data_IF_786919666247
#
_entry.id   IF_786919666247
#
_cell.length_a   1.000
_cell.length_b   1.000
_cell.length_c   1.000
_cell.angle_alpha   90.00
_cell.angle_beta   90.00
_cell.angle_gamma   90.00
#
_symmetry.space_group_name_H-M   'P 1'
#
loop_
_entity.id
_entity.type
_entity.pdbx_description
1 polymer ?
#
# COMPACT_ATOMS: atom_id res chain seq x y z
N UNK A 1 16.82 -53.11 33.52
CA UNK A 1 17.80 -52.07 33.00
C UNK A 1 17.27 -51.45 32.08
N UNK A 2 17.33 -49.84 31.89
CA UNK A 2 17.48 -48.79 30.99
C UNK A 2 16.11 -49.76 29.91
N UNK A 3 14.82 -48.43 30.14
CA UNK A 3 15.02 -46.87 28.96
C UNK A 3 15.44 -47.20 27.67
N UNK A 4 14.45 -46.67 26.66
CA UNK A 4 13.93 -45.18 26.80
C UNK A 4 12.52 -45.25 26.12
N UNK A 5 11.94 -44.01 26.65
CA UNK A 5 10.55 -43.35 26.19
C UNK A 5 10.97 -42.48 25.55
N UNK A 6 10.32 -42.14 24.72
CA UNK A 6 9.73 -40.64 23.67
C UNK A 6 8.78 -41.15 22.49
N UNK A 7 7.35 -41.23 22.91
CA UNK A 7 6.65 -40.97 21.88
C UNK A 7 5.81 -39.68 22.80
N UNK A 8 6.59 -38.52 21.98
CA UNK A 8 5.54 -37.12 22.47
C UNK A 8 4.52 -37.05 21.67
N UNK A 9 3.00 -37.61 22.11
CA UNK A 9 2.10 -36.89 21.81
C UNK A 9 1.93 -35.56 22.61
N UNK A 10 1.67 -34.81 21.12
CA UNK A 10 1.35 -33.36 21.44
C UNK A 10 -0.18 -33.16 20.59
N UNK A 11 -1.16 -33.67 21.04
CA UNK A 11 -2.29 -32.96 19.65
C UNK A 11 -1.53 -31.29 20.73
N UNK A 12 -1.90 -30.41 19.71
CA UNK A 12 -2.30 -29.07 19.55
C UNK A 12 -2.90 -29.06 18.17
N UNK A 13 -4.26 -29.20 17.74
CA UNK A 13 -5.08 -28.54 17.23
C UNK A 13 -5.30 -27.29 17.29
N UNK A 14 -3.89 -26.63 16.37
CA UNK A 14 -3.92 -25.24 16.69
C UNK A 14 -4.71 -24.82 14.61
N UNK A 15 -5.44 -24.99 14.62
CA UNK A 15 -6.03 -24.42 13.40
C UNK A 15 -6.39 -23.12 13.73
N UNK A 16 -5.42 -22.07 13.83
CA UNK A 16 -5.91 -20.67 14.08
C UNK A 16 -6.36 -20.54 12.98
N UNK A 17 -7.88 -20.47 13.19
CA UNK A 17 -8.51 -19.67 12.30
C UNK A 17 -8.33 -18.44 12.31
N UNK A 18 -7.13 -18.04 10.98
CA UNK A 18 -7.22 -16.57 10.66
C UNK A 18 -8.47 -16.11 10.54
N UNK A 19 -9.11 -15.78 11.27
CA UNK A 19 -10.11 -14.64 10.69
C UNK A 19 -10.19 -13.86 9.79
N UNK A 20 -10.47 -14.41 8.66
CA UNK A 20 -10.57 -13.74 7.14
C UNK A 20 -11.69 -12.38 8.11
N UNK A 21 -11.19 -11.55 9.01
CA UNK A 21 -11.70 -10.14 9.14
C UNK A 21 -11.36 -9.49 8.03
N UNK A 22 -12.64 -9.75 6.75
CA UNK A 22 -13.03 -8.70 5.74
C UNK A 22 -12.21 -7.33 5.79
N UNK A 23 -11.23 -6.81 5.50
CA UNK A 23 -10.47 -5.64 5.81
C UNK A 23 -10.96 -4.32 4.71
N UNK A 24 -11.50 -3.77 4.82
CA UNK A 24 -11.64 -2.87 3.98
C UNK A 24 -10.59 -1.50 4.00
N UNK A 25 -10.23 -0.75 3.08
CA UNK A 25 -9.27 0.23 2.83
C UNK A 25 -9.96 1.53 2.49
N UNK A 26 -9.83 2.59 3.57
CA UNK A 26 -10.31 3.70 4.01
C UNK A 26 -9.56 4.94 3.30
N UNK A 27 -9.90 5.97 2.74
CA UNK A 27 -9.12 7.11 2.27
C UNK A 27 -9.19 8.04 3.44
N UNK A 28 -8.06 8.12 4.25
CA UNK A 28 -7.92 8.81 4.93
C UNK A 28 -7.43 10.66 4.56
N UNK A 29 -6.44 10.79 3.72
CA UNK A 29 -6.21 11.86 2.81
C UNK A 29 -6.12 11.45 1.88
N UNK A 30 -6.48 12.55 0.91
CA UNK A 30 -5.89 12.44 -0.75
C UNK A 30 -5.52 14.47 -1.31
N UNK A 31 -4.23 14.56 -1.47
CA UNK A 31 -4.35 15.09 -2.42
C UNK A 31 -3.48 15.04 -3.68
N UNK A 32 -3.06 15.96 -4.57
CA UNK A 32 -2.37 15.47 -5.97
C UNK A 32 -1.36 14.78 -6.12
N UNK A 33 -0.29 14.87 -4.81
CA UNK A 33 0.93 13.83 -4.90
C UNK A 33 0.60 13.00 -3.88
N UNK A 34 -0.13 12.72 -2.86
CA UNK A 34 -0.12 11.85 -1.78
C UNK A 34 -1.42 11.54 -1.26
N UNK A 35 -1.59 10.59 -1.22
CA UNK A 35 -2.48 9.41 -0.33
C UNK A 35 -2.15 8.42 0.91
N UNK A 36 -2.84 8.70 1.64
CA UNK A 36 -3.16 8.08 3.02
C UNK A 36 -4.20 6.99 3.34
N UNK A 37 -3.89 5.75 3.40
CA UNK A 37 -5.01 4.86 3.68
C UNK A 37 -4.64 4.07 4.62
N UNK A 38 -6.03 3.96 5.34
CA UNK A 38 -6.44 2.98 6.44
C UNK A 38 -7.00 1.51 5.97
N UNK A 39 -6.47 0.19 6.58
CA UNK A 39 -7.05 -0.80 6.16
C UNK A 39 -8.33 -1.16 7.61
N UNK A 40 -9.12 -1.14 7.89
CA UNK A 40 -10.75 -0.90 8.66
C UNK A 40 -11.50 -2.12 8.46
N UNK A 41 -11.54 -3.32 9.22
CA UNK A 41 -12.59 -4.27 9.31
C UNK A 41 -14.27 -3.43 8.39
N UNK A 42 -14.54 -4.50 7.05
CA UNK A 42 -16.00 -3.97 6.53
C UNK A 42 -16.87 -3.73 7.59
N UNK A 43 -17.24 -4.62 8.83
CA UNK A 43 -18.13 -4.29 9.80
C UNK A 43 -17.71 -3.18 10.57
N UNK A 44 -16.73 -1.87 10.69
CA UNK A 44 -16.02 -0.99 11.49
C UNK A 44 -16.22 0.18 10.44
N UNK A 45 -16.39 -0.04 8.84
CA UNK A 45 -15.95 1.02 8.12
C UNK A 45 -16.84 2.13 7.81
N UNK A 46 -18.52 1.91 8.08
CA UNK A 46 -19.36 2.94 7.97
C UNK A 46 -19.20 3.54 9.42
N UNK A 47 -18.73 2.86 10.73
CA UNK A 47 -18.58 3.61 11.71
C UNK A 47 -17.06 4.84 11.45
N UNK A 48 -15.86 4.13 10.79
CA UNK A 48 -14.75 5.05 10.68
C UNK A 48 -15.04 6.09 9.74
N UNK A 49 -15.74 6.10 8.95
CA UNK A 49 -16.45 6.90 7.69
C UNK A 49 -16.83 7.68 7.74
N UNK A 50 -17.88 7.44 9.39
CA UNK A 50 -18.34 8.84 10.16
C UNK A 50 -17.45 9.81 10.88
N UNK A 51 -16.54 9.03 11.71
CA UNK A 51 -15.35 9.73 12.51
C UNK A 51 -14.65 10.47 11.65
N UNK A 52 -14.23 9.91 10.61
CA UNK A 52 -13.84 10.84 9.45
C UNK A 52 -14.05 12.27 8.94
N UNK A 53 -15.18 12.36 9.01
CA UNK A 53 -16.20 13.81 9.12
C UNK A 53 -15.70 14.49 9.96
N UNK A 54 -15.16 14.31 10.88
CA UNK A 54 -14.57 15.27 11.89
C UNK A 54 -12.77 15.60 12.20
N UNK A 55 -12.76 16.57 11.28
CA UNK A 55 -11.35 17.28 11.05
C UNK A 55 -10.55 16.90 12.21
N UNK A 56 -10.66 16.62 13.33
CA UNK A 56 -9.81 16.29 15.17
C UNK A 56 -9.64 14.76 14.32
N UNK A 57 -10.26 13.83 13.99
CA UNK A 57 -10.13 12.56 14.07
C UNK A 57 -9.33 12.36 13.32
N UNK A 58 -9.47 13.06 11.46
CA UNK A 58 -8.58 13.32 10.42
C UNK A 58 -7.16 13.40 11.01
N UNK A 59 -6.98 14.73 11.91
CA UNK A 59 -5.27 15.17 12.78
C UNK A 59 -4.59 13.89 13.36
N UNK A 60 -5.95 13.49 14.00
CA UNK A 60 -5.38 12.33 14.95
C UNK A 60 -4.67 11.05 14.20
N UNK A 61 -5.49 10.15 13.12
CA UNK A 61 -4.89 9.55 12.27
C UNK A 61 -3.73 10.16 11.75
N UNK A 62 -3.58 11.21 11.40
CA UNK A 62 -2.23 11.43 10.34
C UNK A 62 -1.07 11.55 11.19
N UNK A 63 -1.43 12.06 12.94
CA UNK A 63 -1.06 12.15 13.97
C UNK A 63 0.10 10.68 13.90
N UNK A 64 -1.11 9.39 14.24
CA UNK A 64 -0.73 7.94 14.00
C UNK A 64 0.47 7.96 13.04
N UNK A 65 0.22 8.16 12.05
CA UNK A 65 0.89 7.54 10.57
C UNK A 65 2.43 7.92 10.64
N UNK A 66 2.32 10.03 11.03
CA UNK A 66 3.68 9.82 11.04
C UNK A 66 4.30 10.07 12.63
N UNK A 67 3.82 9.49 13.50
CA UNK A 67 4.48 8.83 14.67
C UNK A 67 4.52 7.41 14.38
N UNK A 68 3.83 6.39 13.17
CA UNK A 68 4.44 5.13 12.99
C UNK A 68 5.74 5.10 12.03
N UNK A 69 5.61 6.40 11.50
CA UNK A 69 6.90 6.87 10.10
C UNK A 69 8.37 7.30 10.64
N UNK A 70 8.01 7.84 11.89
CA UNK A 70 9.41 8.52 12.87
C UNK A 70 9.61 6.87 13.70
N UNK A 71 8.60 6.35 14.55
CA UNK A 71 9.17 4.80 15.00
C UNK A 71 10.08 4.01 13.71
N UNK A 72 11.27 4.51 13.55
CA UNK A 72 12.32 3.58 12.79
C UNK A 72 12.25 2.25 13.61
N UNK A 73 11.39 1.69 13.04
CA UNK A 73 11.30 -0.31 13.20
C UNK A 73 11.80 -0.43 12.00
N UNK A 74 12.71 -1.33 11.94
CA UNK A 74 13.35 -2.14 10.77
C UNK A 74 11.65 -2.74 10.16
N UNK A 75 11.00 -2.40 10.52
CA UNK A 75 9.62 -2.95 10.07
C UNK A 75 8.61 -2.36 8.85
N UNK A 76 8.74 -0.72 8.52
CA UNK A 76 8.38 -0.42 7.66
C UNK A 76 8.89 -0.52 6.48
N UNK A 77 7.47 -1.44 5.36
CA UNK A 77 8.00 -1.67 4.19
C UNK A 77 8.09 -0.50 3.32
N UNK A 78 9.60 0.20 2.16
CA UNK A 78 9.24 0.46 1.45
C UNK A 78 9.67 0.38 0.18
N UNK A 79 8.73 0.98 -0.92
CA UNK A 79 8.29 0.44 -2.24
C UNK A 79 8.93 1.63 -3.74
N UNK A 80 9.84 1.83 -4.25
CA UNK A 80 9.86 2.16 -5.41
C UNK A 80 9.55 2.10 -6.71
N UNK A 81 8.50 2.78 -7.41
CA UNK A 81 8.06 2.23 -8.95
C UNK A 81 8.72 3.72 -9.37
N UNK A 82 10.02 3.00 -10.56
CA UNK A 82 10.93 4.48 -10.68
C UNK A 82 11.00 3.86 -12.03
N UNK A 83 11.90 4.74 -12.89
CA UNK A 83 12.18 4.78 -14.39
C UNK A 83 11.73 3.19 -15.17
N UNK A 84 12.87 2.21 -14.67
CA UNK A 84 12.97 0.72 -15.04
C UNK A 84 11.35 0.18 -14.51
N UNK A 85 10.40 0.94 -14.11
CA UNK A 85 9.05 0.03 -14.19
C UNK A 85 8.10 0.79 -14.97
N UNK A 86 8.32 2.14 -15.06
CA UNK A 86 7.24 3.30 -15.57
C UNK A 86 7.16 2.67 -17.15
N UNK A 87 8.98 2.52 -17.89
CA UNK A 87 9.19 1.19 -19.02
C UNK A 87 8.83 0.65 -18.83
N UNK A 88 8.64 -0.71 -18.55
CA UNK A 88 7.98 -1.86 -18.76
C UNK A 88 6.30 -1.77 -18.62
N UNK A 89 5.80 -1.09 -17.99
CA UNK A 89 4.30 -0.47 -17.75
C UNK A 89 3.93 0.31 -19.01
N UNK A 90 4.87 0.72 -19.45
CA UNK A 90 4.21 1.53 -20.73
C UNK A 90 5.03 0.63 -21.94
N UNK A 91 5.36 -0.54 -21.95
CA UNK A 91 5.38 -1.35 -22.88
C UNK A 91 6.98 -0.61 -24.02
N UNK A 92 7.27 0.23 -23.31
CA UNK A 92 8.62 0.76 -23.91
C UNK A 92 9.97 -0.11 -23.58
N UNK A 93 10.79 -0.04 -24.69
CA UNK A 93 12.23 -0.36 -25.09
C UNK A 93 13.09 0.45 -24.68
N UNK A 94 14.12 0.75 -24.41
CA UNK A 94 15.12 1.78 -23.92
C UNK A 94 15.55 2.65 -25.05
N UNK A 95 15.12 2.51 -26.21
CA UNK A 95 15.35 3.47 -27.38
C UNK A 95 14.16 4.40 -28.37
N UNK A 96 12.90 4.52 -27.44
CA UNK A 96 11.91 5.78 -27.83
C UNK A 96 11.43 6.36 -26.57
N UNK A 97 11.84 7.44 -26.42
CA UNK A 97 12.28 8.46 -25.29
C UNK A 97 10.83 9.38 -26.07
N UNK A 98 10.62 9.29 -27.19
CA UNK A 98 9.90 10.58 -27.98
C UNK A 98 8.29 10.50 -27.74
N UNK A 99 7.94 8.65 -28.23
CA UNK A 99 6.55 8.42 -28.34
C UNK A 99 5.89 8.05 -26.71
N UNK A 100 6.45 8.35 -25.93
CA UNK A 100 6.27 7.61 -24.61
C UNK A 100 5.13 7.89 -24.37
N UNK A 101 4.65 9.27 -24.06
CA UNK A 101 2.99 9.91 -23.66
C UNK A 101 1.82 8.76 -24.52
N UNK A 102 2.26 8.55 -25.45
CA UNK A 102 1.07 8.25 -26.18
C UNK A 102 0.72 6.16 -26.05
N UNK A 103 1.70 5.83 -25.22
CA UNK A 103 2.04 4.20 -25.00
C UNK A 103 1.56 4.44 -23.68
N UNK A 104 1.64 5.12 -23.01
CA UNK A 104 1.20 5.09 -21.20
C UNK A 104 -0.08 5.23 -21.52
N UNK A 105 -0.62 5.62 -21.90
CA UNK A 105 -2.46 6.89 -22.15
C UNK A 105 -2.95 5.05 -22.66
N UNK A 106 -2.49 4.20 -23.10
CA UNK A 106 -2.76 2.85 -24.00
C UNK A 106 -2.86 1.63 -23.03
N UNK A 107 -1.83 1.77 -21.62
CA UNK A 107 -1.26 0.73 -21.32
C UNK A 107 -1.78 0.82 -19.72
N UNK A 108 -2.37 -0.63 -18.82
CA UNK A 108 -2.98 -0.65 -17.81
C UNK A 108 -2.01 -0.47 -16.60
N UNK A 109 -1.64 0.41 -16.26
CA UNK A 109 -0.42 1.04 -15.06
C UNK A 109 -0.92 0.01 -13.97
N UNK A 110 -2.17 0.34 -13.49
CA UNK A 110 -2.13 0.22 -12.06
C UNK A 110 -2.44 -1.88 -12.05
N UNK A 111 -2.47 -2.22 -13.06
CA UNK A 111 -2.24 -4.14 -13.07
C UNK A 111 -1.06 -3.99 -12.88
N UNK A 112 -0.08 -3.86 -13.48
CA UNK A 112 1.42 -3.52 -13.66
C UNK A 112 2.10 -3.37 -12.62
N UNK A 113 1.72 -2.20 -11.58
CA UNK A 113 2.38 -1.33 -9.99
C UNK A 113 1.54 -2.54 -9.33
N UNK A 114 0.50 -3.21 -9.41
CA UNK A 114 -0.36 -4.42 -8.42
C UNK A 114 0.32 -5.28 -8.54
N UNK A 115 1.03 -5.91 -9.65
CA UNK A 115 2.03 -7.17 -9.59
C UNK A 115 3.34 -6.64 -9.22
N UNK A 116 3.74 -5.45 -9.56
CA UNK A 116 5.61 -5.18 -9.53
C UNK A 116 5.69 -5.25 -7.60
N UNK A 117 4.24 -4.53 -6.99
CA UNK A 117 4.60 -4.31 -5.73
C UNK A 117 3.46 -5.40 -4.83
N UNK A 118 3.33 -6.08 -5.22
CA UNK A 118 2.04 -7.12 -4.65
C UNK A 118 1.30 -6.52 -3.58
N UNK A 119 0.87 -5.14 -3.93
CA UNK A 119 -0.13 -4.19 -3.12
C UNK A 119 -1.18 -4.77 -3.67
N UNK A 120 -2.40 -4.69 -2.54
CA UNK A 120 -3.49 -4.95 -2.57
C UNK A 120 -4.18 -4.08 -3.42
N UNK A 121 -4.68 -4.93 -5.22
CA UNK A 121 -5.51 -4.30 -5.62
C UNK A 121 -6.47 -2.93 -5.57
N UNK A 122 -7.16 -3.32 -4.01
CA UNK A 122 -7.94 -1.57 -3.55
C UNK A 122 -6.74 -0.68 -3.33
N UNK A 123 -5.81 -0.42 -3.19
CA UNK A 123 -4.50 0.89 -2.62
C UNK A 123 -4.53 1.43 -4.28
N UNK A 124 -4.32 0.66 -5.03
CA UNK A 124 -4.05 0.95 -6.40
C UNK A 124 -5.30 1.57 -7.44
N UNK A 125 -6.27 0.57 -6.93
CA UNK A 125 -7.79 1.16 -7.64
C UNK A 125 -8.16 2.87 -6.97
N UNK A 126 -7.87 2.95 -5.41
CA UNK A 126 -7.97 4.38 -4.71
C UNK A 126 -7.41 5.17 -5.26
N UNK A 127 -5.93 4.93 -6.03
CA UNK A 127 -5.37 5.46 -6.95
C UNK A 127 -5.71 5.76 -8.41
N UNK A 128 -6.89 6.47 -8.62
CA UNK A 128 -7.16 6.17 -9.99
C UNK A 128 -5.85 6.38 -11.18
N UNK A 129 -6.33 5.19 -12.50
CA UNK A 129 -5.36 4.94 -13.08
C UNK A 129 -4.28 6.27 -14.13
N UNK A 130 -5.31 7.25 -14.45
CA UNK A 130 -5.13 8.46 -14.62
C UNK A 130 -3.68 9.15 -14.08
N UNK A 131 -3.87 9.00 -12.11
CA UNK A 131 -3.00 9.48 -11.85
C UNK A 131 -1.48 8.56 -11.53
N UNK A 132 -1.56 7.25 -11.90
CA UNK A 132 -0.59 6.23 -12.40
C UNK A 132 -0.03 6.77 -13.41
N UNK A 133 -1.19 7.08 -14.90
CA UNK A 133 -0.62 7.38 -15.82
C UNK A 133 0.61 9.02 -15.93
N UNK A 134 0.02 9.93 -15.36
CA UNK A 134 0.26 10.98 -14.87
C UNK A 134 1.77 10.92 -14.35
N UNK A 135 1.99 9.88 -13.33
CA UNK A 135 2.66 9.47 -12.48
C UNK A 135 4.72 8.80 -13.48
N UNK A 136 3.80 8.12 -14.27
CA UNK A 136 4.59 7.75 -15.18
C UNK A 136 5.39 8.60 -16.08
N UNK A 137 4.61 9.66 -16.75
CA UNK A 137 4.87 10.47 -17.91
C UNK A 137 6.04 11.21 -16.67
N UNK A 138 5.33 11.77 -15.96
CA UNK A 138 6.64 12.25 -14.86
C UNK A 138 7.86 11.99 -14.52
N UNK A 139 7.58 11.07 -14.25
CA UNK A 139 9.32 10.08 -14.27
C UNK A 139 9.75 10.09 -15.36
N UNK A 140 9.09 9.58 -16.44
CA UNK A 140 9.79 9.83 -17.50
C UNK A 140 10.60 10.99 -18.14
N UNK A 141 9.48 12.11 -18.06
CA UNK A 141 9.70 13.45 -18.20
C UNK A 141 11.47 13.69 -16.82
N UNK A 142 11.39 13.15 -16.23
CA UNK A 142 12.67 13.06 -15.07
C UNK A 142 11.89 14.37 -13.76
N UNK A 143 10.10 14.61 -13.96
CA UNK A 143 10.08 15.60 -12.94
C UNK A 143 9.68 15.26 -11.76
N UNK A 144 10.04 13.85 -11.93
CA UNK A 144 10.05 13.00 -10.49
C UNK A 144 10.68 11.87 -10.58
N UNK A 145 11.09 11.24 -9.60
CA UNK A 145 12.24 10.37 -9.41
C UNK A 145 11.38 8.46 -9.46
N UNK A 146 10.42 8.57 -8.80
CA UNK A 146 9.55 7.64 -8.27
C UNK A 146 8.49 7.86 -8.02
N UNK A 147 7.31 6.52 -7.69
CA UNK A 147 6.31 6.96 -6.56
C UNK A 147 6.56 6.23 -5.66
N UNK A 148 6.57 6.31 -4.51
CA UNK A 148 7.13 6.15 -3.13
C UNK A 148 6.13 5.49 -2.35
N UNK A 149 6.24 4.16 -2.10
CA UNK A 149 4.75 3.75 -0.96
C UNK A 149 5.18 3.23 0.24
N UNK A 150 4.59 3.69 1.33
CA UNK A 150 4.84 3.28 2.19
C UNK A 150 4.15 2.54 2.88
N UNK A 151 4.51 1.88 3.83
CA UNK A 151 3.59 0.63 4.90
C UNK A 151 4.17 1.02 6.23
N UNK A 152 3.90 1.33 7.07
CA UNK A 152 4.22 1.87 8.00
C UNK A 152 4.05 0.57 9.04
N UNK A 153 4.84 0.07 10.27
CA UNK A 153 4.55 -0.90 10.82
C UNK A 153 2.89 -0.94 11.61
N UNK A 154 2.57 -1.88 12.29
CA UNK A 154 0.78 -1.73 12.63
C UNK A 154 1.14 -0.92 13.67
N UNK A 155 0.19 0.04 14.12
CA UNK A 155 0.24 1.25 15.35
C UNK A 155 -0.28 0.74 16.67
N UNK A 156 -0.96 -0.29 16.49
CA UNK A 156 -0.66 -1.28 17.88
C UNK A 156 -2.06 -1.95 17.89
N UNK A 157 -2.73 -2.21 19.26
CA UNK A 157 -4.44 -3.48 18.83
C UNK A 157 -5.14 -2.39 18.82
N UNK A 158 -6.04 -2.58 17.56
CA UNK A 158 -7.01 -2.12 17.48
C UNK A 158 -7.12 -1.65 15.70
N UNK A 159 -8.04 -0.76 15.21
CA UNK A 159 -8.13 0.00 14.16
C UNK A 159 -7.61 1.31 14.18
N UNK A 160 -7.28 1.49 12.66
CA UNK A 160 -6.92 0.56 11.65
C UNK A 160 -5.50 -0.23 11.58
N UNK A 161 -6.07 -1.17 10.82
CA UNK A 161 -4.67 -2.42 11.03
C UNK A 161 -3.29 -2.18 10.64
N UNK A 162 -3.41 -1.40 9.55
CA UNK A 162 -2.42 -1.09 8.69
C UNK A 162 -2.61 0.55 7.98
N UNK A 163 -2.01 1.43 8.14
CA UNK A 163 -1.79 2.38 7.01
C UNK A 163 -0.85 2.23 5.79
N UNK A 164 -1.47 2.80 4.94
CA UNK A 164 -0.44 3.03 3.71
C UNK A 164 -0.48 3.97 3.44
N UNK A 165 0.91 4.91 2.69
CA UNK A 165 1.08 6.36 2.33
C UNK A 165 1.70 5.60 0.33
N UNK A 166 1.09 6.61 -0.47
CA UNK A 166 1.23 6.73 -2.14
C UNK A 166 1.51 7.95 -2.33
N UNK A 167 2.75 8.52 -2.45
CA UNK A 167 3.62 9.58 -2.91
C UNK A 167 4.36 9.95 -4.03
N UNK A 168 4.17 10.88 -4.89
CA UNK A 168 5.38 11.11 -5.92
C UNK A 168 6.65 11.68 -4.97
N UNK A 169 8.00 11.52 -5.47
CA UNK A 169 9.25 12.04 -4.73
C UNK A 169 10.37 12.09 -5.92
#
# INVERSE_FOLDING_TARGET
MNTVVVAIETDIDTEETAVETDVEQVVIYEDENKTITAEVPAEMKDQYLRDLQDPAVVEQELAKVNQSLQARSSDSSVYYWGKDKALVAGGITTDIAIQVVDILAKGSLIGYVASFLQIGASALRLRQERWWQESARMILLEEITAVKITIPPNPGPGYPQIYRTVERV
#
